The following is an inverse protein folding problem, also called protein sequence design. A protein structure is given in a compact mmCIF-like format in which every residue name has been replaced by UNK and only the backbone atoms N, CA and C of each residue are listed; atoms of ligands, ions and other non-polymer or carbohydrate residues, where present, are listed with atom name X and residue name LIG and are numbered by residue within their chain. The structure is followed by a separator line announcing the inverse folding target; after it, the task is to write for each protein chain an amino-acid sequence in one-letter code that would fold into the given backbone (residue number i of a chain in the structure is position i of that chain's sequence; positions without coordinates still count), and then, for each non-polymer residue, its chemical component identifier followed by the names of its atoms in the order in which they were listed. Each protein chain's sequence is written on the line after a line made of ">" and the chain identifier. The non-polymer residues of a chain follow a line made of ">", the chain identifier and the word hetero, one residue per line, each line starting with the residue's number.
data_IF_317046479816
#
_entry.id   IF_317046479816
#
_cell.length_a   1.000
_cell.length_b   1.000
_cell.length_c   1.000
_cell.angle_alpha   90.00
_cell.angle_beta   90.00
_cell.angle_gamma   90.00
#
_symmetry.space_group_name_H-M   'P 1'
#
loop_
_entity.id
_entity.type
_entity.pdbx_description
1 polymer ?
#
# COMPACT_ATOMS: atom_id res chain seq x y z
N UNK A 1 -11.60 -2.26 -8.28
CA UNK A 1 -11.95 -2.55 -6.75
C UNK A 1 -10.26 -2.66 -6.19
N UNK A 2 -10.28 -2.44 -5.32
CA UNK A 2 -8.81 -2.96 -4.61
C UNK A 2 -8.99 -3.25 -3.81
N UNK A 3 -8.24 -4.58 -3.33
CA UNK A 3 -8.56 -5.32 -2.14
C UNK A 3 -7.43 -4.76 -1.41
N UNK A 4 -7.57 -4.42 -0.07
CA UNK A 4 -6.03 -4.83 1.02
C UNK A 4 -6.50 -5.59 2.17
N UNK A 5 -5.51 -6.56 2.47
CA UNK A 5 -5.19 -7.40 3.53
C UNK A 5 -4.05 -7.34 4.63
N UNK A 6 -4.51 -6.90 5.96
CA UNK A 6 -3.20 -6.89 6.60
C UNK A 6 -2.96 -8.33 7.22
N UNK A 7 -1.99 -8.64 6.74
CA UNK A 7 -1.39 -9.75 6.32
C UNK A 7 -0.41 -10.07 8.30
N UNK A 8 -0.55 -8.85 9.03
CA UNK A 8 -0.14 -9.18 10.41
C UNK A 8 0.02 -7.75 10.70
N UNK A 9 -0.25 -7.43 12.15
CA UNK A 9 -0.41 -6.52 13.05
C UNK A 9 0.68 -6.34 14.38
N UNK A 10 1.54 -7.04 14.59
CA UNK A 10 2.55 -7.27 15.68
C UNK A 10 3.74 -5.97 15.29
N UNK A 11 4.52 -5.53 16.37
CA UNK A 11 5.66 -4.73 16.17
C UNK A 11 6.58 -5.57 16.44
N UNK A 12 7.73 -5.76 16.34
CA UNK A 12 9.32 -5.72 17.03
C UNK A 12 9.58 -7.53 17.01
N UNK A 13 8.76 -8.29 17.61
CA UNK A 13 8.37 -9.49 17.52
C UNK A 13 7.49 -10.48 17.12
N UNK A 14 7.18 -11.51 16.49
CA UNK A 14 5.79 -12.18 16.21
C UNK A 14 5.79 -13.21 17.55
N UNK A 15 3.96 -12.50 17.59
CA UNK A 15 3.17 -13.26 18.51
C UNK A 15 2.39 -14.61 18.46
N UNK A 16 2.07 -15.46 18.87
CA UNK A 16 1.40 -16.74 18.69
C UNK A 16 0.24 -16.47 17.81
N UNK A 17 -0.70 -15.60 17.57
CA UNK A 17 -1.85 -14.96 17.81
C UNK A 17 -1.78 -13.69 16.80
N UNK A 18 -0.38 -12.89 16.65
CA UNK A 18 -0.11 -11.93 15.41
C UNK A 18 1.25 -11.93 15.00
N UNK A 19 1.47 -11.87 13.58
CA UNK A 19 2.68 -12.05 12.78
C UNK A 19 2.79 -10.43 12.44
N UNK A 20 4.08 -10.24 12.01
CA UNK A 20 4.66 -8.88 12.23
C UNK A 20 3.93 -8.09 11.05
N UNK A 21 3.75 -6.83 11.42
CA UNK A 21 3.06 -5.96 10.33
C UNK A 21 3.69 -5.91 9.06
N UNK A 22 2.42 -6.20 7.96
CA UNK A 22 2.58 -6.51 6.74
C UNK A 22 1.27 -5.91 6.36
N UNK A 23 0.80 -5.40 4.93
CA UNK A 23 0.07 -5.84 4.31
C UNK A 23 0.33 -5.71 2.85
N UNK A 24 -0.87 -6.22 2.43
CA UNK A 24 -1.10 -6.84 0.94
C UNK A 24 -2.36 -6.10 0.06
N UNK A 25 -1.41 -4.70 -0.99
CA UNK A 25 -2.71 -4.48 -1.86
C UNK A 25 -2.89 -5.17 -2.88
N UNK A 26 -4.19 -5.53 -3.55
CA UNK A 26 -4.45 -6.26 -4.87
C UNK A 26 -5.61 -5.75 -5.91
N UNK A 27 -5.06 -5.32 -7.24
CA UNK A 27 -5.95 -4.92 -7.90
C UNK A 27 -5.81 -6.05 -8.52
N UNK A 28 -6.79 -6.17 -9.89
CA UNK A 28 -6.51 -6.85 -10.79
C UNK A 28 -6.24 -8.76 -10.28
N UNK A 29 -4.85 -8.97 -10.90
CA UNK A 29 -4.05 -9.89 -11.42
C UNK A 29 -2.84 -9.46 -10.57
N UNK A 30 -2.33 -8.29 -10.25
CA UNK A 30 -1.69 -7.63 -9.40
C UNK A 30 -1.47 -7.50 -8.03
N UNK A 31 -0.31 -7.27 -7.43
CA UNK A 31 -0.56 -6.67 -6.50
C UNK A 31 0.70 -5.72 -5.62
N UNK A 32 0.73 -5.79 -4.55
CA UNK A 32 2.18 -4.95 -4.29
C UNK A 32 2.09 -5.09 -2.34
N UNK A 33 3.04 -5.70 -1.66
CA UNK A 33 3.62 -6.25 -0.56
C UNK A 33 4.19 -4.98 0.33
N UNK A 34 3.70 -4.79 1.48
CA UNK A 34 4.31 -3.71 2.08
C UNK A 34 4.76 -4.27 3.18
N UNK A 35 5.84 -4.25 3.49
CA UNK A 35 7.03 -4.66 4.67
C UNK A 35 6.30 -6.27 4.12
N UNK A 36 7.40 -6.86 4.76
CA UNK A 36 7.55 -8.64 4.68
C UNK A 36 8.52 -9.15 5.96
N UNK A 37 8.14 -8.84 7.04
CA UNK A 37 8.76 -9.49 8.71
C UNK A 37 8.55 -11.17 8.61
N UNK A 38 9.52 -11.74 9.40
CA UNK A 38 9.37 -13.10 9.60
C UNK A 38 7.84 -13.31 9.88
N UNK A 39 7.35 -14.73 8.96
CA UNK A 39 6.07 -15.20 9.49
C UNK A 39 5.60 -14.97 8.42
N UNK A 40 5.92 -13.20 7.13
CA UNK A 40 4.61 -12.66 5.92
C UNK A 40 3.99 -14.18 5.43
N UNK A 41 5.02 -15.37 4.83
CA UNK A 41 4.32 -16.32 4.43
C UNK A 41 3.25 -17.11 4.73
N UNK A 42 3.73 -17.53 6.04
CA UNK A 42 2.54 -18.16 6.93
C UNK A 42 1.63 -17.29 6.68
N UNK A 43 1.27 -15.97 6.93
CA UNK A 43 0.35 -15.06 7.04
C UNK A 43 -0.39 -14.92 6.43
N UNK A 44 0.24 -14.67 5.31
CA UNK A 44 -0.62 -14.79 3.62
C UNK A 44 -1.24 -16.24 3.73
N UNK A 45 -0.94 -17.04 3.55
CA UNK A 45 -1.24 -18.47 3.15
C UNK A 45 -2.40 -18.54 4.38
N UNK A 46 -2.67 -17.60 6.43
CA UNK A 46 -3.58 -18.13 6.47
C UNK A 46 -4.53 -17.25 6.22
N UNK A 47 -4.80 -15.76 5.73
CA UNK A 47 -5.60 -15.33 4.72
C UNK A 47 -5.92 -15.18 3.57
N UNK A 48 -5.19 -16.48 2.66
CA UNK A 48 -5.77 -16.87 1.57
C UNK A 48 -5.11 -15.84 0.63
N UNK A 49 -3.95 -15.23 0.67
CA UNK A 49 -3.55 -14.25 -0.34
C UNK A 49 -2.55 -14.76 -1.09
N UNK A 50 -2.67 -14.77 -2.34
CA UNK A 50 -1.54 -15.60 -3.16
C UNK A 50 -0.74 -14.48 -3.48
N UNK A 51 0.74 -14.66 -2.62
CA UNK A 51 2.13 -13.76 -3.08
C UNK A 51 2.62 -13.99 -3.96
N UNK A 52 1.85 -14.91 -4.89
CA UNK A 52 2.65 -14.99 -6.70
C UNK A 52 2.36 -13.58 -7.39
N UNK A 53 0.89 -12.95 -6.90
CA UNK A 53 0.52 -11.84 -7.38
C UNK A 53 1.05 -10.45 -7.38
N UNK A 54 2.18 -10.82 -6.36
CA UNK A 54 3.56 -9.69 -5.86
C UNK A 54 3.65 -8.99 -6.87
N UNK A 55 3.47 -8.19 -7.86
CA UNK A 55 4.81 -7.36 -8.36
C UNK A 55 5.85 -6.57 -7.98
N UNK A 56 5.53 -6.37 -6.93
CA UNK A 56 6.52 -5.12 -5.96
C UNK A 56 6.61 -5.53 -4.54
N UNK A 57 7.05 -5.55 -3.74
CA UNK A 57 7.72 -6.17 -2.61
C UNK A 57 8.33 -4.21 -1.99
N UNK A 58 6.98 -3.79 -1.21
CA UNK A 58 7.47 -1.93 -1.00
C UNK A 58 7.45 -1.90 1.13
N UNK A 59 9.24 -1.90 0.97
CA UNK A 59 9.55 -2.09 2.14
C UNK A 59 9.58 -0.04 2.92
N UNK A 60 8.92 -0.38 4.27
CA UNK A 60 9.03 0.78 4.71
C UNK A 60 9.98 1.61 5.80
N UNK A 61 11.61 0.43 5.76
CA UNK A 61 12.49 0.38 6.65
C UNK A 61 12.82 -0.85 6.87
N UNK A 62 14.14 -0.69 7.18
CA UNK A 62 15.03 -2.07 7.70
C UNK A 62 15.08 -2.55 8.97
N UNK A 63 14.32 -2.24 9.85
CA UNK A 63 14.41 -3.14 10.71
C UNK A 63 14.09 -4.46 10.35
N UNK A 64 13.91 -5.60 11.44
CA UNK A 64 14.52 -6.54 11.12
C UNK A 64 12.87 -7.58 11.16
N UNK A 65 11.99 -6.99 11.81
CA UNK A 65 10.63 -7.14 12.27
C UNK A 65 9.58 -6.49 10.77
N UNK A 66 10.22 -5.63 9.64
CA UNK A 66 9.67 -5.47 8.37
C UNK A 66 10.33 -6.13 7.30
N UNK A 67 12.05 -6.29 7.51
CA UNK A 67 12.51 -7.26 6.13
C UNK A 67 12.89 -9.06 6.46
N UNK A 68 13.08 -9.43 7.98
CA UNK A 68 13.51 -10.90 7.68
C UNK A 68 13.01 -12.06 6.97
N UNK A 69 11.41 -11.59 7.03
CA UNK A 69 10.68 -12.70 5.89
C UNK A 69 11.03 -12.55 4.73
N UNK A 70 11.43 -11.36 3.86
CA UNK A 70 12.09 -11.53 2.78
C UNK A 70 13.23 -12.54 2.06
N UNK A 71 14.06 -12.80 2.95
CA UNK A 71 14.88 -13.81 1.71
C UNK A 71 13.74 -15.17 1.77
N UNK A 72 13.30 -15.61 2.84
CA UNK A 72 12.63 -16.74 2.69
C UNK A 72 11.14 -17.00 1.53
N UNK A 73 10.57 -15.00 1.56
CA UNK A 73 9.71 -15.04 0.64
C UNK A 73 9.86 -15.05 -0.56
N UNK A 74 11.25 -14.98 -1.20
CA UNK A 74 12.29 -14.61 -2.50
C UNK A 74 12.06 -16.07 -2.93
N UNK A 75 12.62 -16.78 -2.14
CA UNK A 75 12.78 -18.51 -2.15
C UNK A 75 11.51 -19.20 -2.49
N UNK A 76 10.48 -19.15 -1.60
CA UNK A 76 9.08 -19.38 -1.78
C UNK A 76 8.63 -19.27 -3.58
N UNK A 77 9.03 -17.96 -3.97
CA UNK A 77 8.15 -17.68 -4.76
C UNK A 77 9.15 -18.02 -6.48
N UNK A 78 10.14 -18.30 -6.02
CA UNK A 78 11.06 -19.09 -7.09
C UNK A 78 10.67 -20.81 -7.02
N UNK A 79 10.62 -21.37 -5.80
CA UNK A 79 10.33 -22.87 -5.87
C UNK A 79 8.58 -22.77 -6.22
N UNK A 80 7.49 -21.61 -6.19
CA UNK A 80 6.37 -21.98 -6.81
C UNK A 80 6.41 -21.45 -8.31
N UNK A 81 7.88 -21.62 -9.57
CA UNK A 81 7.57 -21.55 -10.23
C UNK A 81 7.07 -19.90 -10.99
N UNK A 82 8.23 -19.00 -10.06
CA UNK A 82 8.02 -17.69 -10.56
C UNK A 82 9.02 -17.33 -11.54
N UNK A 83 8.82 -16.76 -12.71
CA UNK A 83 9.50 -16.48 -13.62
C UNK A 83 9.25 -14.82 -14.14
N UNK A 84 8.17 -14.17 -13.80
CA UNK A 84 8.21 -12.60 -13.62
C UNK A 84 9.14 -11.93 -13.10
N UNK A 85 9.67 -10.51 -13.32
CA UNK A 85 10.68 -10.10 -12.47
C UNK A 85 9.75 -9.47 -10.99
N UNK A 86 10.49 -9.23 -9.96
CA UNK A 86 10.03 -8.66 -9.06
C UNK A 86 10.69 -7.20 -8.56
N UNK A 87 9.51 -6.38 -8.62
CA UNK A 87 10.33 -4.80 -7.94
C UNK A 87 10.71 -4.74 -6.54
N UNK A 88 11.57 -4.24 -5.79
CA UNK A 88 11.63 -4.32 -4.52
C UNK A 88 11.74 -2.43 -4.53
N UNK A 89 11.25 -2.03 -3.82
CA UNK A 89 10.98 -0.75 -3.53
C UNK A 89 11.61 -0.57 -2.02
N UNK A 90 12.19 0.55 -1.65
CA UNK A 90 12.66 1.19 -0.54
C UNK A 90 13.62 2.11 -0.09
N UNK A 91 13.58 2.75 1.31
CA UNK A 91 14.36 3.81 1.52
C UNK A 91 15.69 3.78 0.96
N UNK A 92 16.49 4.98 0.93
CA UNK A 92 17.92 4.94 0.58
C UNK A 92 18.62 3.81 1.62
N UNK A 93 19.53 3.40 0.30
CA UNK A 93 20.70 2.13 1.12
C UNK A 93 20.04 0.70 0.85
N UNK A 94 19.06 0.47 0.49
CA UNK A 94 18.17 -0.46 -0.59
C UNK A 94 19.36 -1.55 -1.18
N UNK A 95 20.50 -1.13 -2.11
CA UNK A 95 21.02 -1.85 -2.23
C UNK A 95 22.27 -2.50 -1.40
N UNK A 96 22.63 -2.06 -0.40
CA UNK A 96 23.24 -3.15 0.47
C UNK A 96 22.30 -3.65 1.24
N UNK A 97 20.92 -3.39 1.62
CA UNK A 97 20.29 -4.46 2.08
C UNK A 97 19.99 -5.56 1.28
N UNK A 98 19.53 -5.40 -0.07
CA UNK A 98 19.45 -6.34 -1.01
C UNK A 98 20.67 -7.41 -1.37
N UNK A 99 22.18 -7.05 -1.18
CA UNK A 99 23.47 -7.30 -1.18
C UNK A 99 23.04 -8.48 0.40
N UNK A 100 22.88 -8.19 1.17
CA UNK A 100 22.88 -9.18 2.31
C UNK A 100 21.99 -9.90 2.21
N UNK A 101 20.48 -9.60 1.66
CA UNK A 101 19.14 -10.88 1.13
C UNK A 101 19.59 -11.57 0.15
N UNK A 102 20.54 -11.11 -0.57
CA UNK A 102 20.82 -12.10 -2.29
C UNK A 102 22.07 -13.32 -1.41
N UNK A 103 22.99 -12.58 -0.70
CA UNK A 103 24.20 -13.63 0.28
C UNK A 103 23.03 -14.80 0.74
N UNK A 104 21.78 -14.49 1.41
CA UNK A 104 21.18 -15.90 1.96
C UNK A 104 20.50 -16.09 0.76
N UNK A 105 19.43 -15.98 0.31
CA UNK A 105 18.96 -16.36 -0.87
C UNK A 105 19.87 -17.28 -2.33
N UNK A 106 20.89 -16.72 -2.13
CA UNK A 106 21.35 -17.54 -3.66
C UNK A 106 21.16 -17.53 -5.05
N UNK A 107 21.13 -17.91 -6.16
CA UNK A 107 20.72 -17.55 -6.90
C UNK A 107 19.14 -17.62 -7.31
N UNK A 108 18.26 -16.76 -7.72
CA UNK A 108 16.83 -16.93 -7.84
C UNK A 108 16.43 -16.87 -9.66
N UNK A 109 15.20 -18.01 -9.87
CA UNK A 109 15.11 -18.11 -11.14
C UNK A 109 14.27 -17.18 -12.12
N UNK A 110 14.18 -15.83 -11.55
CA UNK A 110 13.59 -14.66 -11.90
C UNK A 110 14.22 -13.15 -11.44
N UNK A 111 13.96 -12.16 -12.12
CA UNK A 111 15.30 -11.14 -11.96
C UNK A 111 14.71 -10.08 -10.85
N UNK A 112 15.53 -9.68 -9.56
CA UNK A 112 14.82 -8.37 -9.09
C UNK A 112 15.40 -7.32 -9.18
N UNK A 113 14.47 -6.61 -9.53
CA UNK A 113 14.63 -5.25 -9.85
C UNK A 113 14.66 -4.40 -8.46
N UNK A 114 15.71 -3.29 -8.21
CA UNK A 114 15.52 -2.40 -7.21
C UNK A 114 15.43 -1.14 -7.17
N UNK A 115 14.91 -0.36 -6.56
CA UNK A 115 14.45 1.19 -6.92
C UNK A 115 14.11 1.47 -5.31
N UNK A 116 15.10 2.42 -5.49
CA UNK A 116 14.76 3.86 -4.03
C UNK A 116 13.70 4.47 -4.40
N UNK A 117 13.15 5.06 -3.06
CA UNK A 117 11.76 5.37 -2.68
C UNK A 117 12.07 7.00 -2.90
N UNK A 118 12.55 7.48 -3.91
CA UNK A 118 12.41 8.88 -3.84
C UNK A 118 12.12 9.60 -4.68
N UNK A 119 10.68 8.81 -5.47
CA UNK A 119 9.64 9.51 -6.29
C UNK A 119 8.64 8.87 -6.77
N UNK A 120 7.52 9.19 -6.77
CA UNK A 120 6.41 8.72 -7.47
C UNK A 120 6.30 7.29 -8.21
N UNK A 121 5.99 6.07 -8.26
CA UNK A 121 6.10 5.43 -9.33
C UNK A 121 4.54 4.91 -10.36
N UNK A 122 4.85 5.11 -11.45
CA UNK A 122 3.56 4.74 -12.73
C UNK A 122 3.98 3.03 -12.50
N UNK A 123 2.55 2.22 -11.63
CA UNK A 123 2.44 1.12 -11.75
C UNK A 123 2.25 0.61 -12.95
N UNK A 124 1.22 1.34 -14.08
CA UNK A 124 0.95 1.14 -15.07
C UNK A 124 1.83 1.17 -16.51
N UNK A 125 2.86 1.96 -16.54
CA UNK A 125 4.24 2.08 -17.15
C UNK A 125 5.08 0.84 -16.71
N UNK A 126 5.12 0.51 -15.29
CA UNK A 126 6.09 -0.69 -14.69
C UNK A 126 5.03 -1.95 -15.33
N UNK A 127 3.98 -1.97 -15.18
CA UNK A 127 3.71 -3.68 -15.28
C UNK A 127 1.98 -3.50 -15.96
N UNK A 128 2.16 -4.16 -17.25
CA UNK A 128 1.28 -4.49 -17.57
C UNK A 128 -0.18 -4.94 -16.82
N UNK A 129 -1.90 -4.18 -17.06
CA UNK A 129 -2.41 -4.66 -16.35
C UNK A 129 -2.82 -4.06 -14.99
N UNK A 130 -2.44 -3.28 -15.29
CA UNK A 130 -2.69 -2.19 -13.84
C UNK A 130 -3.65 -1.12 -14.72
N UNK A 131 -4.25 -0.43 -13.75
CA UNK A 131 -5.18 0.76 -14.15
C UNK A 131 -4.49 2.05 -14.74
N UNK A 132 -4.86 2.63 -16.00
CA UNK A 132 -4.04 3.19 -16.20
C UNK A 132 -4.27 4.58 -15.28
N UNK A 133 -3.24 4.95 -15.15
CA UNK A 133 -2.36 6.08 -14.24
C UNK A 133 -2.37 5.63 -12.32
N UNK A 134 -2.52 4.81 -12.31
CA UNK A 134 -1.93 3.94 -11.04
C UNK A 134 -0.47 4.28 -10.16
N UNK A 135 -0.73 4.65 -9.38
CA UNK A 135 0.63 5.56 -8.53
C UNK A 135 1.03 4.95 -7.38
N UNK A 136 2.06 4.47 -7.10
CA UNK A 136 2.41 4.55 -5.27
C UNK A 136 3.83 5.71 -5.45
N UNK A 137 2.86 6.54 -4.30
CA UNK A 137 3.66 7.40 -3.77
C UNK A 137 4.21 7.33 -2.45
N UNK A 138 5.80 7.19 -2.57
CA UNK A 138 6.42 7.36 -1.36
C UNK A 138 6.43 8.52 -0.87
N UNK A 139 6.07 8.72 0.65
CA UNK A 139 6.35 9.81 1.41
C UNK A 139 7.75 9.24 2.48
N UNK A 140 8.33 10.64 3.20
CA UNK A 140 8.96 10.72 4.24
C UNK A 140 8.02 10.11 5.48
N UNK A 141 8.60 9.39 6.71
CA UNK A 141 8.03 9.57 7.97
C UNK A 141 8.74 9.94 9.08
N UNK A 142 8.49 10.21 10.12
CA UNK A 142 9.24 10.10 11.63
C UNK A 142 9.73 9.33 12.32
N UNK A 143 10.44 8.47 11.62
CA UNK A 143 11.19 7.44 12.80
C UNK A 143 12.46 7.47 13.03
N UNK A 144 13.26 6.84 13.63
CA UNK A 144 14.44 6.33 13.97
C UNK A 144 15.41 6.28 13.02
N UNK A 145 15.44 5.50 12.27
CA UNK A 145 16.65 5.27 10.55
C UNK A 145 15.19 6.12 9.99
N UNK A 146 16.12 5.65 8.69
CA UNK A 146 15.39 6.26 7.06
C UNK A 146 14.09 5.36 6.81
N UNK A 147 13.18 6.12 6.91
CA UNK A 147 11.73 5.27 7.06
C UNK A 147 10.99 6.36 6.04
N UNK A 148 9.91 5.46 5.09
CA UNK A 148 8.91 6.28 3.98
C UNK A 148 8.17 5.33 4.22
N UNK A 149 6.51 6.00 4.27
CA UNK A 149 5.21 5.59 3.88
C UNK A 149 4.99 5.21 2.51
N UNK A 150 4.04 4.92 2.35
CA UNK A 150 3.49 4.47 0.87
C UNK A 150 1.91 5.05 1.06
N UNK A 151 1.79 5.50 -0.40
CA UNK A 151 -0.05 6.22 -1.14
C UNK A 151 -0.01 5.25 -2.25
N UNK A 152 -0.80 4.39 -2.28
CA UNK A 152 -1.85 3.88 -3.49
C UNK A 152 -2.77 4.54 -3.70
N UNK A 153 -2.70 5.23 -5.48
CA UNK A 153 -3.88 5.54 -5.81
C UNK A 153 -4.07 5.04 -7.06
N UNK A 154 -5.60 4.93 -7.46
CA UNK A 154 -6.17 4.30 -8.54
C UNK A 154 -7.27 5.49 -8.60
N UNK A 155 -6.46 5.95 -9.97
CA UNK A 155 -7.72 7.05 -10.35
C UNK A 155 -8.41 6.49 -11.68
N UNK A 156 -9.80 7.54 -11.38
CA UNK A 156 -10.62 6.86 -11.90
C UNK A 156 -11.26 8.08 -13.16
N UNK A 157 -11.05 7.93 -14.51
CA UNK A 157 -11.57 8.49 -15.55
C UNK A 157 -13.06 9.08 -15.45
N UNK A 158 -13.12 10.31 -16.25
CA UNK A 158 -14.10 10.52 -16.28
C UNK A 158 -15.30 9.73 -16.91
N UNK A 159 -16.95 9.84 -16.89
CA UNK A 159 -17.22 9.12 -17.66
C UNK A 159 -16.79 9.16 -19.15
N UNK A 160 -17.27 8.15 -20.09
CA UNK A 160 -17.26 8.00 -21.34
C UNK A 160 -18.25 8.71 -21.76
N UNK A 161 -18.34 9.70 -23.05
CA UNK A 161 -19.45 10.00 -23.86
C UNK A 161 -19.62 9.95 -25.42
N UNK A 162 -20.59 8.70 -24.95
CA UNK A 162 -20.51 8.16 -26.48
C UNK A 162 -21.11 9.02 -27.51
N UNK A 163 -21.48 10.42 -27.39
CA UNK A 163 -22.10 11.28 -28.24
C UNK A 163 -20.75 11.92 -29.13
N UNK A 164 -20.46 12.17 -28.26
CA UNK A 164 -18.92 13.16 -28.40
C UNK A 164 -17.89 12.03 -29.39
N UNK A 165 -17.90 11.15 -28.79
CA UNK A 165 -17.16 9.77 -29.66
C UNK A 165 -18.04 9.58 -31.47
N UNK A 166 -18.80 9.38 -31.29
CA UNK A 166 -19.48 9.56 -32.48
C UNK A 166 -19.56 11.00 -33.62
N UNK A 167 -19.85 11.93 -32.67
CA UNK A 167 -19.58 13.50 -33.78
C UNK A 167 -17.94 13.37 -33.90
N UNK A 168 -17.14 12.40 -33.18
CA UNK A 168 -15.36 12.69 -33.78
C UNK A 168 -15.04 11.42 -34.52
N UNK A 169 -16.16 10.45 -35.34
CA UNK A 169 -16.14 9.69 -35.61
C UNK A 169 -15.50 8.60 -35.54
N UNK A 170 -15.30 8.44 -34.48
CA UNK A 170 -14.66 7.52 -33.45
C UNK A 170 -14.97 6.22 -33.62
N UNK A 171 -14.70 4.83 -34.32
CA UNK A 171 -15.22 3.77 -34.26
C UNK A 171 -15.50 3.53 -32.61
N UNK A 172 -16.69 1.76 -32.73
CA UNK A 172 -16.83 1.49 -31.29
C UNK A 172 -15.80 0.63 -30.82
N UNK A 173 -15.40 -0.10 -31.93
CA UNK A 173 -13.74 -0.55 -31.25
C UNK A 173 -13.05 -0.36 -30.98
N UNK A 174 -12.62 1.26 -31.09
CA UNK A 174 -11.44 2.09 -30.66
C UNK A 174 -11.91 2.63 -29.19
N UNK A 175 -13.58 2.60 -28.74
CA UNK A 175 -13.86 3.57 -27.37
C UNK A 175 -13.27 2.94 -26.16
N UNK A 176 -12.96 1.52 -26.10
CA UNK A 176 -12.13 0.78 -25.01
C UNK A 176 -10.85 1.48 -24.67
N UNK A 177 -10.18 1.57 -25.73
CA UNK A 177 -8.93 2.13 -25.53
C UNK A 177 -9.22 3.60 -25.38
N UNK A 178 -9.67 4.92 -25.62
CA UNK A 178 -10.21 5.73 -25.43
C UNK A 178 -10.55 6.02 -23.86
N UNK A 179 -11.30 4.77 -23.54
CA UNK A 179 -11.80 4.76 -21.72
C UNK A 179 -10.69 4.20 -20.86
N UNK A 180 -9.52 3.76 -21.85
CA UNK A 180 -8.15 3.54 -21.12
C UNK A 180 -6.97 4.57 -20.76
N UNK A 181 -7.59 5.53 -21.53
CA UNK A 181 -6.81 6.49 -21.46
C UNK A 181 -5.79 6.49 -22.98
N UNK A 182 -6.06 5.88 -23.66
CA UNK A 182 -5.16 5.97 -24.89
C UNK A 182 -5.70 6.49 -25.94
N UNK A 183 -5.07 7.39 -26.85
CA UNK A 183 -5.11 7.77 -27.86
C UNK A 183 -5.49 7.37 -29.24
N UNK A 184 -6.18 7.61 -29.97
CA UNK A 184 -6.88 6.82 -31.11
C UNK A 184 -6.82 7.64 -32.49
N UNK A 185 -6.31 7.25 -33.64
CA UNK A 185 -6.24 7.70 -34.73
C UNK A 185 -7.71 7.96 -35.78
N UNK A 186 -8.12 8.70 -35.98
CA UNK A 186 -9.40 8.56 -36.81
C UNK A 186 -9.06 9.56 -37.73
N UNK A 187 -9.50 8.61 -39.04
CA UNK A 187 -9.25 10.04 -40.41
C UNK A 187 -7.98 10.83 -40.46
N UNK A 188 -7.01 10.39 -40.14
CA UNK A 188 -5.75 11.71 -39.96
C UNK A 188 -5.56 11.80 -38.83
N UNK A 189 -6.84 12.28 -38.03
CA UNK A 189 -6.74 13.13 -36.87
C UNK A 189 -6.26 11.98 -35.23
N UNK A 190 -5.72 12.45 -34.73
CA UNK A 190 -5.55 12.14 -33.44
C UNK A 190 -6.33 12.61 -32.45
N UNK A 191 -7.12 11.91 -31.87
CA UNK A 191 -8.60 12.10 -30.82
C UNK A 191 -8.01 11.31 -29.54
N UNK A 192 -7.78 12.41 -28.66
CA UNK A 192 -7.39 12.03 -26.97
C UNK A 192 -8.52 11.89 -26.01
N UNK A 193 -8.58 10.75 -25.21
CA UNK A 193 -9.34 10.86 -24.45
C UNK A 193 -9.95 11.77 -23.37
N UNK A 194 -9.45 12.78 -23.38
CA UNK A 194 -9.92 14.37 -22.70
C UNK A 194 -10.85 14.49 -23.79
N UNK A 195 -11.00 14.15 -24.52
CA UNK A 195 -12.01 14.80 -25.85
C UNK A 195 -13.64 14.28 -25.74
N UNK A 196 -13.56 12.51 -25.05
CA UNK A 196 -14.28 12.10 -25.09
C UNK A 196 -15.19 11.67 -23.38
N UNK A 197 -13.96 12.01 -22.57
CA UNK A 197 -13.82 11.24 -21.02
C UNK A 197 -14.57 12.79 -20.45
N UNK A 198 -15.37 12.72 -19.48
CA UNK A 198 -15.93 14.22 -19.30
C UNK A 198 -15.07 14.52 -17.35
N UNK A 199 -15.09 15.26 -16.66
CA UNK A 199 -13.99 15.38 -15.62
C UNK A 199 -14.09 13.62 -14.69
N UNK A 200 -12.69 14.14 -14.55
CA UNK A 200 -12.42 12.68 -13.84
C UNK A 200 -13.22 12.70 -12.26
N UNK A 201 -13.21 11.14 -12.22
CA UNK A 201 -14.27 11.12 -11.13
C UNK A 201 -12.90 11.05 -9.61
N UNK A 202 -13.97 10.50 -8.06
CA UNK A 202 -13.03 10.15 -6.90
C UNK A 202 -12.44 8.42 -7.33
N UNK A 203 -11.61 8.63 -7.50
CA UNK A 203 -10.36 7.02 -7.15
C UNK A 203 -10.69 6.68 -6.13
N UNK A 204 -9.57 5.46 -6.03
CA UNK A 204 -9.24 4.92 -5.13
C UNK A 204 -8.07 5.03 -4.19
N UNK A 205 -8.30 4.92 -2.98
CA UNK A 205 -7.01 5.29 -2.47
C UNK A 205 -6.65 4.32 -0.86
N UNK A 206 -5.29 4.01 -0.84
CA UNK A 206 -5.09 3.81 0.46
C UNK A 206 -3.70 4.39 0.97
N UNK A 207 -3.57 4.01 2.18
CA UNK A 207 -2.21 4.68 2.51
C UNK A 207 -1.50 3.81 3.54
N UNK A 208 -0.68 3.11 3.95
CA UNK A 208 0.57 2.32 4.46
C UNK A 208 1.60 2.99 5.59
N UNK A 209 1.14 3.56 6.76
CA UNK A 209 2.47 4.82 7.84
C UNK A 209 3.62 3.79 7.04
N UNK A 210 4.02 2.58 7.63
CA UNK A 210 4.81 2.17 8.18
C UNK A 210 4.91 2.53 9.86
N UNK A 211 6.24 2.65 9.84
CA UNK A 211 6.42 2.99 11.59
C UNK A 211 7.02 4.57 11.32
N UNK A 212 6.39 5.41 12.55
CA UNK A 212 6.32 6.69 12.17
C UNK A 212 5.40 7.39 13.83
N UNK A 213 5.86 8.27 14.21
CA UNK A 213 5.48 9.29 14.85
C UNK A 213 4.62 10.45 13.79
N UNK A 214 3.78 10.82 14.07
CA UNK A 214 2.90 11.70 13.51
C UNK A 214 3.85 12.78 13.04
N UNK A 215 3.62 13.40 11.78
CA UNK A 215 4.31 14.10 10.71
C UNK A 215 3.81 14.52 9.97
N UNK A 216 3.77 15.50 9.12
CA UNK A 216 3.04 16.55 8.36
C UNK A 216 2.84 15.78 6.84
N UNK A 217 4.30 15.27 6.82
CA UNK A 217 4.18 14.56 5.04
C UNK A 217 3.20 13.08 5.34
N UNK A 218 3.04 12.78 6.30
CA UNK A 218 1.80 11.38 6.64
C UNK A 218 0.54 12.17 6.59
N UNK A 219 0.52 12.91 7.76
CA UNK A 219 -0.72 14.06 6.99
C UNK A 219 -1.18 14.20 5.79
N UNK A 220 -0.67 14.93 5.34
CA UNK A 220 -0.17 15.03 3.56
C UNK A 220 -0.86 14.15 3.22
N UNK A 221 0.01 12.66 2.87
CA UNK A 221 -0.09 11.77 2.19
C UNK A 221 -1.40 10.86 2.56
N UNK A 222 -1.89 11.47 3.60
CA UNK A 222 -3.35 10.66 4.32
C UNK A 222 -4.83 11.58 3.63
N UNK A 223 -4.28 12.84 3.24
CA UNK A 223 -5.35 13.52 2.86
C UNK A 223 -6.51 13.06 2.04
N UNK A 224 -7.77 12.95 2.49
CA UNK A 224 -8.77 11.99 1.59
C UNK A 224 -9.23 10.97 1.55
N UNK A 225 -7.72 9.83 2.02
CA UNK A 225 -7.74 8.61 1.50
C UNK A 225 -8.94 7.55 2.45
N UNK A 226 -9.07 6.91 1.58
CA UNK A 226 -10.29 5.92 1.74
C UNK A 226 -10.14 4.79 2.85
N UNK A 227 -8.74 4.69 2.80
CA UNK A 227 -8.01 4.09 4.02
C UNK A 227 -6.84 4.04 4.51
N UNK A 228 -6.45 4.93 5.89
CA UNK A 228 -5.03 5.34 6.28
C UNK A 228 -4.75 3.70 7.29
N UNK A 229 -3.74 2.87 6.70
CA UNK A 229 -3.20 2.02 7.92
C UNK A 229 -2.16 2.57 8.52
N UNK A 230 -2.14 3.01 9.86
CA UNK A 230 -1.09 3.82 10.75
C UNK A 230 -0.37 3.09 11.90
N UNK A 231 0.42 3.13 12.24
CA UNK A 231 1.01 3.08 13.03
C UNK A 231 0.61 3.15 14.43
N UNK A 232 0.39 2.34 15.67
CA UNK A 232 -0.32 2.57 16.73
C UNK A 232 0.13 1.56 17.84
N UNK A 233 1.98 1.65 18.05
CA UNK A 233 2.38 0.74 18.55
C UNK A 233 1.98 1.30 20.13
N UNK A 234 1.42 2.03 20.61
CA UNK A 234 1.54 2.54 21.99
C UNK A 234 -0.57 2.53 22.04
N UNK A 235 -0.89 2.38 22.91
CA UNK A 235 -2.19 2.21 23.36
C UNK A 235 -2.69 4.17 24.31
N UNK A 236 -1.76 4.01 24.88
CA UNK A 236 -1.91 5.31 26.31
C UNK A 236 -1.83 6.82 25.67
N UNK A 237 -2.46 8.04 25.84
CA UNK A 237 -2.15 8.87 25.94
C UNK A 237 -0.18 9.43 26.41
N UNK A 238 -0.56 8.73 28.14
CA UNK A 238 0.29 8.72 29.03
C UNK A 238 1.88 8.23 28.16
N UNK A 239 1.78 7.65 26.86
CA UNK A 239 2.62 6.97 26.57
C UNK A 239 3.23 7.69 25.18
N UNK A 240 2.61 8.85 24.85
CA UNK A 240 3.15 10.09 24.04
C UNK A 240 4.76 10.47 24.07
N UNK A 241 5.14 10.42 24.72
CA UNK A 241 6.23 10.62 24.74
C UNK A 241 6.75 9.62 24.64
N UNK A 242 7.38 8.56 24.97
CA UNK A 242 7.76 7.31 24.79
C UNK A 242 7.59 7.13 23.29
N UNK A 243 6.60 7.23 22.72
CA UNK A 243 6.11 7.25 21.45
C UNK A 243 7.29 7.47 20.23
N UNK A 244 7.13 9.22 20.57
CA UNK A 244 7.50 10.22 20.14
C UNK A 244 9.09 9.55 20.35
N UNK A 245 9.75 9.18 21.46
CA UNK A 245 11.58 9.24 21.64
C UNK A 245 11.94 7.45 20.50
N UNK A 246 10.92 6.88 20.92
CA UNK A 246 11.04 5.55 19.58
C UNK A 246 10.92 5.81 18.25
N UNK A 247 10.38 6.63 18.00
CA UNK A 247 9.62 7.63 16.64
C UNK A 247 7.96 6.55 16.16
N UNK A 248 7.41 5.98 16.71
CA UNK A 248 6.09 5.81 16.48
C UNK A 248 4.73 6.82 17.25
N UNK A 249 3.83 5.85 17.38
CA UNK A 249 2.14 6.75 17.20
C UNK A 249 1.12 6.09 18.50
N UNK A 250 0.56 6.95 18.87
CA UNK A 250 -0.32 6.53 20.22
C UNK A 250 -1.26 6.27 18.84
N UNK A 251 -2.69 5.48 19.48
CA UNK A 251 -3.71 5.10 18.85
C UNK A 251 -4.71 6.28 18.90
N UNK A 252 -4.53 7.20 20.24
CA UNK A 252 -4.81 8.48 19.94
C UNK A 252 -4.68 9.61 19.12
N UNK A 253 -3.02 9.64 18.63
CA UNK A 253 -2.56 10.35 17.64
C UNK A 253 -2.63 9.70 16.10
N UNK A 254 -2.99 8.89 15.97
CA UNK A 254 -3.12 7.80 14.58
C UNK A 254 -4.31 8.68 14.66
N UNK A 255 -5.97 8.53 15.22
CA UNK A 255 -6.94 9.03 15.02
C UNK A 255 -6.85 10.43 14.86
N UNK A 256 -6.19 11.41 15.94
CA UNK A 256 -6.48 13.00 15.71
C UNK A 256 -6.03 12.96 14.09
N UNK A 257 -4.51 12.37 13.97
CA UNK A 257 -3.98 12.42 12.33
C UNK A 257 -5.23 12.10 11.05
N UNK A 258 -5.60 10.89 11.52
CA UNK A 258 -6.92 10.56 10.39
C UNK A 258 -7.67 11.78 10.43
N UNK A 259 -8.55 12.35 10.92
CA UNK A 259 -9.21 12.75 11.15
C UNK A 259 -8.91 13.79 10.80
N UNK A 260 -7.94 15.03 11.03
CA UNK A 260 -6.94 15.96 10.46
C UNK A 260 -6.91 15.99 8.97
N UNK A 261 -6.85 14.97 8.55
CA UNK A 261 -6.50 14.74 6.89
C UNK A 261 -7.91 14.30 6.16
N UNK A 262 -8.95 14.01 7.11
CA UNK A 262 -10.10 13.68 6.40
C UNK A 262 -10.23 12.46 6.02
N UNK A 263 -9.33 11.18 6.22
CA UNK A 263 -9.32 10.21 5.80
C UNK A 263 -11.04 9.61 5.97
N UNK A 264 -11.41 8.68 5.29
CA UNK A 264 -12.70 8.17 5.57
C UNK A 264 -12.69 6.90 6.64
N UNK A 265 -11.49 5.69 6.46
CA UNK A 265 -11.29 4.94 7.29
C UNK A 265 -9.78 4.76 7.61
N UNK A 266 -9.94 4.48 9.21
CA UNK A 266 -8.49 4.48 9.89
C UNK A 266 -8.34 2.69 10.42
N UNK A 267 -7.68 1.90 10.07
CA UNK A 267 -7.11 0.93 10.54
C UNK A 267 -5.42 0.91 11.55
N UNK A 268 -5.48 0.81 12.27
CA UNK A 268 -4.23 0.85 13.59
C UNK A 268 -3.79 -0.36 13.84
N UNK A 269 -2.27 -0.13 13.53
CA UNK A 269 -1.75 -1.18 13.52
C UNK A 269 -0.34 -1.38 14.13
N UNK A 270 0.77 -2.37 14.18
CA UNK A 270 2.03 -2.67 14.45
C UNK A 270 1.27 -2.32 16.39
N UNK A 271 0.83 -3.13 16.56
CA UNK A 271 1.12 -3.26 18.05
C UNK A 271 2.01 -3.63 18.96
N UNK A 272 2.31 -2.95 20.12
CA UNK A 272 3.68 -3.30 20.39
C UNK A 272 3.21 -4.61 21.61
N UNK A 273 4.00 -5.76 21.69
CA UNK A 273 4.22 -7.14 22.65
C UNK A 273 3.30 -7.04 23.51
N UNK A 274 3.47 -5.65 24.24
CA UNK A 274 2.49 -5.23 26.06
C UNK A 274 1.01 -4.98 25.58
N UNK A 275 0.62 -4.77 24.69
CA UNK A 275 -0.86 -4.77 24.20
C UNK A 275 -1.22 -5.78 23.69
N UNK A 276 -1.70 -6.55 24.72
CA UNK A 276 -2.37 -7.90 25.03
C UNK A 276 -3.84 -8.00 24.30
N UNK A 277 -4.20 -6.73 24.66
CA UNK A 277 -6.08 -6.50 23.64
C UNK A 277 -6.09 -5.63 23.75
N UNK A 278 -5.99 -4.99 21.97
CA UNK A 278 -6.19 -3.44 21.70
C UNK A 278 -7.39 -2.99 21.40
N UNK A 279 -8.31 -4.10 21.19
CA UNK A 279 -9.88 -3.72 21.50
C UNK A 279 -10.40 -2.87 22.31
N UNK A 280 -9.94 -3.33 23.63
CA UNK A 280 -9.59 -2.54 25.13
C UNK A 280 -9.63 -1.04 24.86
N UNK A 281 -8.34 -0.65 24.10
CA UNK A 281 -7.74 1.19 24.29
C UNK A 281 -8.47 1.23 22.90
N UNK A 282 -9.39 0.70 21.96
CA UNK A 282 -9.83 1.30 20.88
C UNK A 282 -10.92 2.28 20.89
N UNK A 283 -11.76 2.22 22.22
CA UNK A 283 -12.50 3.81 22.62
C UNK A 283 -12.15 4.96 22.94
N UNK A 284 -10.97 5.10 22.78
CA UNK A 284 -9.68 6.05 22.56
C UNK A 284 -9.42 7.05 21.46
N UNK A 285 -9.48 5.98 20.28
CA UNK A 285 -9.39 6.44 19.16
C UNK A 285 -10.24 6.86 18.48
N UNK A 286 -11.81 6.03 19.01
CA UNK A 286 -12.92 6.35 18.55
C UNK A 286 -13.33 7.63 18.57
N UNK A 287 -13.17 8.02 19.92
CA UNK A 287 -14.09 9.11 20.58
C UNK A 287 -13.48 10.66 19.82
N UNK A 288 -11.89 10.27 18.65
CA UNK A 288 -11.44 11.50 18.18
C UNK A 288 -11.92 10.72 16.74
N UNK A 289 -12.09 9.66 16.09
CA UNK A 289 -12.39 9.26 14.93
C UNK A 289 -12.90 8.21 14.64
N UNK A 290 -14.12 8.15 14.98
CA UNK A 290 -15.04 6.97 15.01
C UNK A 290 -15.01 5.94 13.82
N UNK A 291 -14.26 6.50 12.89
CA UNK A 291 -14.40 5.17 12.03
C UNK A 291 -12.65 4.49 12.06
N UNK A 292 -12.09 4.46 13.36
CA UNK A 292 -11.28 3.85 13.47
C UNK A 292 -11.70 2.37 14.28
N UNK A 293 -10.72 1.44 13.67
CA UNK A 293 -10.82 0.11 13.89
C UNK A 293 -9.40 -0.18 14.30
N UNK A 294 -9.47 -1.38 15.02
CA UNK A 294 -8.33 -1.90 15.23
C UNK A 294 -7.96 -3.08 14.10
N UNK A 295 -6.91 -2.88 13.00
CA UNK A 295 -6.60 -4.06 12.32
C UNK A 295 -6.22 -5.23 13.28
N UNK A 296 -6.55 -6.56 12.85
CA UNK A 296 -6.12 -7.82 13.12
C UNK A 296 -5.78 -8.39 11.72
N UNK A 297 -4.77 -9.20 11.68
CA UNK A 297 -4.29 -10.32 11.33
C UNK A 297 -5.31 -11.11 10.38
N UNK A 298 -5.05 -10.95 8.75
CA UNK A 298 -6.03 -11.61 7.82
C UNK A 298 -7.83 -10.60 7.78
N UNK A 299 -7.63 -9.18 8.65
CA UNK A 299 -8.54 -8.23 7.52
C UNK A 299 -8.33 -7.88 6.82
N UNK A 300 -9.31 -7.66 5.87
CA UNK A 300 -9.41 -7.82 4.65
C UNK A 300 -11.02 -6.67 4.16
N UNK A 301 -10.30 -5.62 2.78
CA UNK A 301 -11.48 -4.87 2.73
C UNK A 301 -11.54 -4.69 1.11
N UNK A 302 -12.27 -4.43 0.48
CA UNK A 302 -12.51 -3.97 -0.65
C UNK A 302 -12.96 -2.77 -1.15
N UNK A 303 -12.25 -2.12 -0.93
CA UNK A 303 -12.27 -0.84 -1.94
C UNK A 303 -13.24 -0.63 -3.18
N UNK A 304 -14.19 -0.37 -3.59
CA UNK A 304 -14.97 -0.17 -4.79
C UNK A 304 -15.39 0.90 -5.46
N UNK A 305 -14.83 1.91 -6.42
CA UNK A 305 -15.86 3.20 -7.26
C UNK A 305 -16.86 3.18 -6.57
N UNK A 306 -17.31 4.74 -5.99
CA UNK A 306 -18.85 4.32 -5.91
C UNK A 306 -19.68 4.72 -7.43
N UNK A 307 -20.46 3.95 -7.37
CA UNK A 307 -21.78 4.55 -8.66
C UNK A 307 -22.35 5.80 -8.27
N UNK A 308 -21.95 6.77 -8.88
CA UNK A 308 -22.39 7.97 -9.03
C UNK A 308 -23.56 8.29 -9.98
#
# INVERSE_FOLDING_TARGET
>A
MLTITLLGTAATMPLPDRALSTAFAACGGHGLLFDCGEGTQAAARRAGVNLMRADTVCLTHYHGDHIFGLPGLLQTLGAQGRTRPLLLVGPKGLAGIWSAVRALTGPLPYAVRLQEADGPLALDALWEGWPAGAVLRPFATRHRVPSVGYRLELPRAGRFDPARARALGVPVQQWKLLQQGQSVLVKGRTVAPAEVLGAPRQGLSMVFSGDTAPCAALEQAAQGADLLICDATYALPEQEAQAAQWGHSTFGQSAALAARAGAHRLWLTHYSPMITDPEADLPQAQSIFPAAVCGADGMQITLQYEEA
#
